data_IF_473617665902
#
_entry.id   IF_473617665902
#
_cell.length_a   1.000
_cell.length_b   1.000
_cell.length_c   1.000
_cell.angle_alpha   90.00
_cell.angle_beta   90.00
_cell.angle_gamma   90.00
#
_symmetry.space_group_name_H-M   'P 1'
#
loop_
_entity.id
_entity.type
_entity.pdbx_description
1 polymer ?
#
# COMPACT_ATOMS: atom_id res chain seq x y z
N UNK A 1 15.51 -17.00 -12.12
CA UNK A 1 14.12 -16.62 -12.44
C UNK A 1 14.07 -15.83 -11.69
N UNK A 2 13.64 -14.63 -11.64
CA UNK A 2 13.42 -13.41 -11.31
C UNK A 2 12.58 -13.04 -10.19
N UNK A 3 12.43 -13.09 -8.98
CA UNK A 3 12.01 -12.91 -8.07
C UNK A 3 11.36 -12.10 -7.80
N UNK A 4 9.49 -12.00 -7.90
CA UNK A 4 8.34 -10.70 -7.95
C UNK A 4 8.81 -10.30 -6.80
N UNK A 5 8.84 -9.19 -7.10
CA UNK A 5 8.65 -8.43 -5.51
C UNK A 5 7.25 -8.47 -5.20
N UNK A 6 7.13 -8.10 -3.85
CA UNK A 6 6.26 -7.93 -2.74
C UNK A 6 5.23 -6.25 -3.15
N UNK A 7 4.01 -6.58 -2.98
CA UNK A 7 3.41 -4.72 -3.02
C UNK A 7 4.48 -4.00 -1.83
N UNK A 8 4.32 -4.94 -0.30
CA UNK A 8 5.53 -3.90 0.26
C UNK A 8 6.58 -2.98 0.24
N UNK A 9 7.52 -4.51 -1.11
CA UNK A 9 8.93 -3.98 -1.14
C UNK A 9 8.37 -2.52 -2.33
N UNK A 10 7.13 -2.73 -3.28
CA UNK A 10 6.62 -1.69 -4.10
C UNK A 10 5.81 -0.37 -3.37
N UNK A 11 5.96 -0.61 -2.17
CA UNK A 11 5.37 0.38 -1.83
C UNK A 11 6.60 1.99 -1.82
N UNK A 12 6.09 3.61 -2.20
CA UNK A 12 6.95 4.77 -2.01
C UNK A 12 7.24 4.94 -0.65
N UNK A 13 8.58 5.22 -0.45
CA UNK A 13 9.13 5.73 0.98
C UNK A 13 7.97 6.50 1.69
N UNK A 14 7.54 7.12 1.36
CA UNK A 14 6.63 8.32 1.64
C UNK A 14 5.47 8.04 2.49
N UNK A 15 4.90 7.05 2.00
CA UNK A 15 4.06 5.79 3.17
C UNK A 15 4.39 4.75 3.30
N UNK A 16 5.42 4.22 3.54
CA UNK A 16 6.09 3.48 4.43
C UNK A 16 6.14 4.50 5.86
N UNK A 17 7.00 5.71 5.20
CA UNK A 17 7.16 6.58 6.65
C UNK A 17 5.68 6.51 7.73
N UNK A 18 4.77 6.99 6.45
CA UNK A 18 3.34 7.28 7.21
C UNK A 18 2.72 6.35 7.90
N UNK A 19 3.11 4.84 7.08
CA UNK A 19 2.85 3.76 7.72
C UNK A 19 3.15 3.44 9.62
N UNK A 20 4.51 3.66 9.71
CA UNK A 20 5.46 3.38 10.67
C UNK A 20 5.46 4.54 11.68
N UNK A 21 4.76 5.87 11.19
CA UNK A 21 4.63 7.27 11.97
C UNK A 21 2.84 6.65 13.26
N UNK A 22 2.16 5.82 12.13
CA UNK A 22 0.91 5.73 12.59
C UNK A 22 0.86 4.43 13.66
N UNK A 23 2.11 3.61 13.86
CA UNK A 23 2.39 2.19 14.14
C UNK A 23 2.10 2.04 15.61
N UNK A 24 2.38 3.68 16.32
CA UNK A 24 2.62 4.25 17.95
C UNK A 24 1.02 4.15 18.12
N UNK A 25 0.11 4.29 17.25
CA UNK A 25 -1.17 4.34 18.42
C UNK A 25 -2.09 2.96 17.38
N UNK A 26 -1.73 2.17 16.40
CA UNK A 26 -2.92 1.45 15.27
C UNK A 26 -1.57 0.46 15.34
N UNK A 27 -0.62 -0.33 16.17
CA UNK A 27 0.00 -1.31 15.54
C UNK A 27 -0.22 -2.39 15.29
N UNK A 28 -1.52 -3.13 15.71
CA UNK A 28 -2.27 -4.40 15.32
C UNK A 28 -2.84 -4.16 13.70
N UNK A 29 -3.15 -2.69 13.38
CA UNK A 29 -3.81 -2.81 12.14
C UNK A 29 -2.87 -2.76 11.23
N UNK A 30 -1.84 -1.76 11.25
CA UNK A 30 -0.80 -1.50 10.32
C UNK A 30 0.51 -2.69 10.53
N UNK A 31 0.37 -3.54 11.44
CA UNK A 31 1.25 -4.93 11.13
C UNK A 31 0.37 -5.83 10.46
N UNK A 32 -0.82 -6.32 10.72
CA UNK A 32 -1.76 -6.97 9.49
C UNK A 32 -1.70 -6.47 8.07
N UNK A 33 -1.58 -5.35 8.15
CA UNK A 33 -1.59 -4.06 6.53
C UNK A 33 0.08 -5.01 6.12
N UNK A 34 1.30 -4.28 6.42
CA UNK A 34 2.34 -4.58 6.16
C UNK A 34 2.77 -6.08 6.14
N UNK A 35 1.90 -6.95 6.72
CA UNK A 35 1.83 -8.42 6.70
C UNK A 35 1.22 -8.76 4.99
N UNK A 36 -0.06 -8.64 4.78
CA UNK A 36 -0.73 -8.53 3.47
C UNK A 36 -0.26 -8.20 2.55
N UNK A 37 0.56 -7.07 2.43
CA UNK A 37 1.02 -6.41 1.35
C UNK A 37 2.47 -7.12 1.30
N UNK A 38 3.32 -8.03 2.54
CA UNK A 38 4.69 -8.62 2.28
C UNK A 38 3.91 -10.69 2.06
N UNK A 39 3.31 -11.03 1.66
CA UNK A 39 2.92 -12.20 1.01
C UNK A 39 1.53 -11.62 -0.41
N UNK A 40 1.51 -10.58 -0.68
CA UNK A 40 0.74 -10.06 -1.85
C UNK A 40 1.42 -9.69 -2.74
N UNK A 41 1.60 -10.51 -4.12
CA UNK A 41 2.15 -9.52 -5.02
C UNK A 41 1.88 -8.34 -6.29
N UNK A 42 0.16 -8.56 -6.28
CA UNK A 42 -0.60 -8.07 -7.57
C UNK A 42 -1.62 -7.17 -6.54
N UNK A 43 -2.07 -5.95 -6.91
CA UNK A 43 -2.67 -4.90 -6.13
C UNK A 43 -3.98 -5.61 -6.06
N UNK A 44 -4.76 -6.01 -7.23
CA UNK A 44 -5.98 -6.50 -7.46
C UNK A 44 -6.62 -7.79 -6.28
N UNK A 45 -5.33 -8.41 -5.87
CA UNK A 45 -6.32 -9.73 -4.99
C UNK A 45 -6.06 -8.71 -3.34
N UNK A 46 -5.98 -6.78 -3.61
CA UNK A 46 -6.26 -6.85 -2.30
C UNK A 46 -7.73 -6.58 -1.88
N UNK A 47 -8.39 -6.65 -0.89
CA UNK A 47 -10.24 -6.07 -0.22
C UNK A 47 -9.95 -4.53 -0.81
N UNK A 48 -11.43 -4.10 -1.10
CA UNK A 48 -11.46 -2.70 -0.90
C UNK A 48 -11.58 -1.89 0.35
N UNK A 49 -12.01 -2.85 1.60
CA UNK A 49 -11.43 -2.97 2.96
C UNK A 49 -9.61 -2.30 3.33
N UNK A 50 -8.84 -3.09 2.26
CA UNK A 50 -7.58 -3.21 2.98
C UNK A 50 -6.80 -2.02 2.40
N UNK A 51 -7.31 -1.64 0.87
CA UNK A 51 -7.21 -0.24 0.19
C UNK A 51 -7.81 0.81 1.08
N UNK A 52 -9.03 0.74 1.66
CA UNK A 52 -9.27 2.16 2.58
C UNK A 52 -8.54 1.99 3.85
N UNK A 53 -7.99 1.06 4.17
CA UNK A 53 -7.05 0.96 5.85
C UNK A 53 -6.15 1.51 5.15
N UNK A 54 -5.48 0.92 4.34
CA UNK A 54 -4.35 1.47 3.90
C UNK A 54 -4.37 3.23 3.65
N UNK A 55 -4.93 3.65 2.65
CA UNK A 55 -5.36 5.15 2.67
C UNK A 55 -5.21 5.92 3.52
N UNK A 56 -6.29 5.32 5.13
CA UNK A 56 -6.17 6.13 5.93
C UNK A 56 -4.94 6.16 6.89
N UNK A 57 -4.07 5.08 6.52
CA UNK A 57 -2.69 5.09 7.47
C UNK A 57 -1.34 5.48 6.72
N UNK A 58 -2.13 5.89 5.51
CA UNK A 58 -0.75 6.50 4.79
C UNK A 58 -0.30 8.16 4.39
N UNK A 59 -1.57 8.80 5.54
CA UNK A 59 -1.62 10.21 5.04
C UNK A 59 -1.87 10.78 3.72
N UNK A 60 -2.87 9.64 3.20
CA UNK A 60 -3.30 10.40 1.80
C UNK A 60 -4.65 10.67 1.81
N UNK A 61 -4.89 12.30 1.42
CA UNK A 61 -6.49 12.59 1.36
C UNK A 61 -6.74 12.04 0.42
N UNK A 62 -7.97 11.00 1.09
CA UNK A 62 -9.00 10.30 -0.26
C UNK A 62 -9.50 10.91 -0.91
N UNK A 63 -9.83 12.50 -0.82
CA UNK A 63 -10.85 13.31 -2.01
C UNK A 63 -9.71 13.83 -2.58
N UNK A 64 -8.36 13.33 -3.06
CA UNK A 64 -7.65 13.96 -4.03
C UNK A 64 -7.16 12.94 -4.85
N UNK A 65 -7.74 11.91 -4.29
CA UNK A 65 -7.14 10.25 -5.37
C UNK A 65 -8.57 9.89 -6.23
N UNK A 66 -8.02 9.86 -7.50
CA UNK A 66 -8.40 9.37 -8.81
C UNK A 66 -9.13 8.00 -8.47
N UNK A 67 -10.59 7.84 -9.07
CA UNK A 67 -10.83 6.37 -9.33
C UNK A 67 -10.01 5.54 -9.90
N UNK A 68 -9.16 6.10 -10.52
CA UNK A 68 -7.58 5.36 -11.38
C UNK A 68 -6.49 5.07 -10.31
N UNK A 69 -6.26 5.80 -9.23
CA UNK A 69 -5.66 5.61 -8.28
C UNK A 69 -5.83 4.95 -7.56
N UNK A 70 -7.19 4.52 -7.41
CA UNK A 70 -7.72 3.68 -6.34
C UNK A 70 -7.85 2.62 -6.89
N UNK A 71 -7.76 2.28 -7.96
CA UNK A 71 -7.79 0.68 -9.15
C UNK A 71 -6.73 0.34 -8.86
N UNK A 72 -5.43 1.33 -9.65
CA UNK A 72 -4.44 1.00 -9.47
C UNK A 72 -3.22 0.75 -8.83
N UNK A 73 -3.32 1.52 -8.16
CA UNK A 73 -2.49 1.86 -6.95
C UNK A 73 -1.66 3.05 -7.28
N UNK A 74 -1.23 3.39 -8.54
CA UNK A 74 -0.17 4.06 -9.01
C UNK A 74 0.56 5.46 -8.01
N UNK A 75 -0.26 5.97 -7.23
CA UNK A 75 -0.28 7.10 -6.06
C UNK A 75 0.71 6.36 -4.61
N UNK A 76 0.54 5.12 -4.32
CA UNK A 76 1.15 4.65 -3.41
C UNK A 76 1.95 3.35 -3.68
N UNK A 77 1.84 3.08 -5.26
CA UNK A 77 3.00 1.99 -5.59
C UNK A 77 4.34 2.63 -6.25
N UNK A 78 5.75 2.42 -6.27
CA UNK A 78 6.14 2.68 -7.19
C UNK A 78 6.09 1.90 -8.66
N UNK A 79 5.95 2.52 -9.66
CA UNK A 79 5.61 1.96 -11.29
C UNK A 79 6.67 1.27 -11.79
N UNK A 80 7.30 0.02 -11.23
CA UNK A 80 7.87 -0.44 -12.25
C UNK A 80 7.30 -0.90 -13.69
N UNK A 81 7.87 0.09 -14.53
CA UNK A 81 7.54 -0.14 -15.26
C UNK A 81 7.73 -1.79 -15.50
N UNK A 82 6.93 -2.40 -16.58
CA UNK A 82 7.05 -3.93 -16.71
C UNK A 82 8.15 -4.34 -17.80
N UNK A 83 9.50 -4.06 -17.92
CA UNK A 83 10.25 -4.36 -18.40
C UNK A 83 10.68 -6.06 -18.12
#
# INVERSE_FOLDING_TARGET
MARRLTLYERLKPEIKEALISNMAEYESTITDIIELLSNETFYSNLKISDISSLYTFSDIELIKVTAWDFKYGDNILISKDYE
#
